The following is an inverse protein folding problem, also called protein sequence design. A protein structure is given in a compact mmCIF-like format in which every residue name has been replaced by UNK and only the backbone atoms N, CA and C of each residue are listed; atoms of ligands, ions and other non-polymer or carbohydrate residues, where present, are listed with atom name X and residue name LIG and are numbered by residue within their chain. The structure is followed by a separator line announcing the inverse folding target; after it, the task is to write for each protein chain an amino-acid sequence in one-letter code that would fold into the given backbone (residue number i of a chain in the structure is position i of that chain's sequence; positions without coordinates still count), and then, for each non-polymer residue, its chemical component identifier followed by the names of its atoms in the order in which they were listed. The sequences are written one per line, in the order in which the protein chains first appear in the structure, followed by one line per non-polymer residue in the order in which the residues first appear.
data_IF_892144952514
#
_entry.id   IF_892144952514
#
_cell.length_a   1.000
_cell.length_b   1.000
_cell.length_c   1.000
_cell.angle_alpha   90.00
_cell.angle_beta   90.00
_cell.angle_gamma   90.00
#
_symmetry.space_group_name_H-M   'P 1'
#
loop_
_entity.id
_entity.type
_entity.pdbx_description
1 polymer ?
#
# COMPACT_ATOMS: atom_id res chain seq x y z
N UNK A 1 -11.26 -3.71 22.22
CA UNK A 1 -12.61 -2.72 21.92
C UNK A 1 -12.63 -1.79 22.73
N UNK A 2 -12.33 -1.51 23.99
CA UNK A 2 -12.45 -0.15 24.49
C UNK A 2 -11.89 0.92 24.48
N UNK A 3 -10.41 0.24 24.37
CA UNK A 3 -9.07 1.05 23.82
C UNK A 3 -9.46 1.64 22.40
N UNK A 4 -10.42 1.35 21.19
CA UNK A 4 -10.55 1.88 20.20
C UNK A 4 -11.72 2.89 19.94
N UNK A 5 -12.71 2.61 20.89
CA UNK A 5 -13.64 3.12 21.36
C UNK A 5 -13.52 5.07 22.00
N UNK A 6 -12.65 4.40 22.66
CA UNK A 6 -11.59 5.69 23.84
C UNK A 6 -10.73 6.33 22.87
N UNK A 7 -10.08 5.66 22.16
CA UNK A 7 -9.36 6.67 21.06
C UNK A 7 -10.18 7.18 20.36
N UNK A 8 -11.36 7.03 19.33
CA UNK A 8 -12.06 7.85 18.59
C UNK A 8 -12.87 9.01 19.37
N UNK A 9 -13.41 8.78 20.97
CA UNK A 9 -13.62 9.77 21.58
C UNK A 9 -12.62 10.98 22.15
N UNK A 10 -11.37 10.22 22.06
CA UNK A 10 -10.38 11.17 22.40
C UNK A 10 -10.17 11.98 20.61
N UNK A 11 -9.80 11.40 19.86
CA UNK A 11 -9.99 12.10 18.26
C UNK A 11 -10.65 13.05 18.14
N UNK A 12 -11.94 12.50 18.57
CA UNK A 12 -13.17 14.10 18.28
C UNK A 12 -13.33 15.47 19.38
N UNK A 13 -12.61 14.65 21.01
CA UNK A 13 -11.99 15.79 21.82
C UNK A 13 -11.13 17.03 21.24
N UNK A 14 -10.08 16.07 20.75
CA UNK A 14 -8.88 16.67 20.86
C UNK A 14 -8.32 16.90 19.51
N UNK A 15 -8.21 16.11 18.27
CA UNK A 15 -7.80 16.48 17.38
C UNK A 15 -8.59 16.57 15.95
N UNK A 16 -9.81 16.55 15.96
CA UNK A 16 -10.69 16.49 15.23
C UNK A 16 -10.99 18.28 15.18
N UNK A 17 -11.07 19.24 16.15
CA UNK A 17 -11.19 20.30 16.34
C UNK A 17 -10.31 21.65 16.17
N UNK A 18 -9.10 20.92 15.81
CA UNK A 18 -7.53 21.12 15.62
C UNK A 18 -7.60 21.08 13.89
N UNK A 19 -8.44 20.28 13.19
CA UNK A 19 -8.21 20.02 11.45
C UNK A 19 -10.60 20.30 11.42
N UNK A 20 -10.45 20.88 11.63
CA UNK A 20 -12.61 20.49 11.51
C UNK A 20 -12.66 21.50 10.74
N UNK A 21 -12.08 22.70 10.04
CA UNK A 21 -11.90 23.86 8.83
C UNK A 21 -11.50 22.35 7.34
N UNK A 22 -10.29 21.69 7.53
CA UNK A 22 -10.19 20.33 6.98
C UNK A 22 -11.35 19.69 6.54
N UNK A 23 -11.81 19.29 7.31
CA UNK A 23 -13.21 18.04 7.72
C UNK A 23 -14.39 18.83 7.04
N UNK A 24 -14.32 19.95 7.54
CA UNK A 24 -15.80 20.42 6.40
C UNK A 24 -15.52 20.46 4.98
N UNK A 25 -14.40 21.10 4.55
CA UNK A 25 -14.13 21.11 3.15
C UNK A 25 -14.11 19.68 2.60
N UNK A 26 -13.62 18.64 3.41
CA UNK A 26 -13.60 17.50 2.77
C UNK A 26 -14.90 16.55 2.62
N UNK A 27 -15.70 16.95 3.85
CA UNK A 27 -17.14 16.33 3.58
C UNK A 27 -18.01 16.73 2.35
N UNK A 28 -17.43 17.87 1.68
CA UNK A 28 -18.01 18.46 0.35
C UNK A 28 -17.71 17.80 -0.72
N UNK A 29 -16.33 17.00 -0.48
CA UNK A 29 -15.59 17.16 -2.06
C UNK A 29 -13.93 16.60 -1.31
N UNK A 30 -13.68 15.73 -2.15
CA UNK A 30 -12.15 15.56 -1.87
C UNK A 30 -11.61 15.10 -3.27
N UNK A 31 -10.17 15.78 -3.40
CA UNK A 31 -9.56 16.00 -4.42
C UNK A 31 -8.14 15.48 -4.16
N UNK A 32 -7.77 13.92 -3.87
CA UNK A 32 -6.51 13.56 -3.70
C UNK A 32 -6.25 13.49 -5.00
N UNK A 33 -4.61 13.90 -4.63
CA UNK A 33 -3.37 14.16 -5.84
C UNK A 33 -3.10 12.76 -6.22
N UNK A 34 -3.00 11.88 -5.23
CA UNK A 34 -2.19 10.65 -5.46
C UNK A 34 -3.14 9.18 -4.54
N UNK A 35 -2.68 8.26 -6.01
CA UNK A 35 -3.38 6.98 -5.40
C UNK A 35 -1.69 6.15 -4.23
N UNK A 36 -2.22 5.86 -3.45
CA UNK A 36 -0.95 4.99 -2.73
C UNK A 36 -1.98 3.42 -2.52
N UNK A 37 -0.81 2.96 -3.26
CA UNK A 37 -1.23 1.21 -3.00
C UNK A 37 -0.11 0.47 -1.93
N UNK A 38 -0.21 -0.45 -0.46
CA UNK A 38 0.57 -0.26 0.50
C UNK A 38 0.18 -1.43 0.70
N UNK A 39 1.09 -2.58 1.67
CA UNK A 39 0.36 -3.74 2.07
C UNK A 39 -0.30 -3.28 3.34
N UNK A 40 -1.34 -4.44 3.99
CA UNK A 40 -2.32 -3.96 5.25
C UNK A 40 -1.28 -4.13 6.86
N UNK A 41 -0.15 -4.31 5.98
CA UNK A 41 0.72 -4.64 7.24
C UNK A 41 0.74 -3.05 8.39
N UNK A 42 0.58 -3.61 9.79
CA UNK A 42 0.23 -2.49 10.81
C UNK A 42 1.43 -1.77 11.05
N UNK A 43 2.16 -1.67 10.25
CA UNK A 43 3.44 -1.39 10.88
C UNK A 43 3.69 0.46 9.77
N UNK A 44 2.79 -0.22 8.62
CA UNK A 44 3.42 0.72 7.61
C UNK A 44 1.46 1.66 7.65
N UNK A 45 1.58 2.65 7.69
CA UNK A 45 0.44 4.01 7.63
C UNK A 45 0.90 4.57 6.53
N UNK A 46 0.28 5.29 5.73
CA UNK A 46 0.50 5.88 4.35
C UNK A 46 0.64 7.58 4.81
N UNK A 47 -0.65 8.17 5.64
CA UNK A 47 -0.17 8.99 5.99
C UNK A 47 1.00 9.65 6.48
N UNK A 48 1.00 8.78 7.77
CA UNK A 48 2.16 8.67 8.79
C UNK A 48 3.70 9.18 7.99
N UNK A 49 4.17 7.79 7.16
CA UNK A 49 5.01 7.42 6.21
C UNK A 49 5.73 8.46 5.53
N UNK A 50 4.44 8.86 4.76
CA UNK A 50 4.31 10.07 3.50
C UNK A 50 4.13 11.76 4.26
N UNK A 51 4.22 12.06 5.35
CA UNK A 51 3.51 13.20 6.16
C UNK A 51 2.54 13.98 5.24
N UNK A 52 1.60 13.44 4.72
CA UNK A 52 0.20 13.57 4.38
C UNK A 52 -0.91 13.99 5.65
N UNK A 53 -2.06 15.14 5.46
CA UNK A 53 -3.01 15.24 6.00
C UNK A 53 -4.17 14.02 5.42
N UNK A 54 -5.34 14.27 5.89
CA UNK A 54 -6.62 13.45 5.66
C UNK A 54 -6.97 14.28 4.31
N UNK A 55 -7.40 13.23 2.74
CA UNK A 55 -7.96 13.98 1.77
C UNK A 55 -6.34 14.02 1.11
N UNK A 56 -5.54 14.12 1.41
CA UNK A 56 -4.22 14.10 0.40
C UNK A 56 -3.97 13.14 -0.65
N UNK A 57 -4.10 12.05 0.19
CA UNK A 57 -4.15 10.29 -0.66
C UNK A 57 -5.28 9.43 -0.51
N UNK A 58 -5.52 9.11 -2.01
CA UNK A 58 -6.77 7.87 -1.71
C UNK A 58 -5.71 6.68 -1.65
N UNK A 59 -6.13 5.94 -0.62
CA UNK A 59 -5.51 4.41 -0.13
C UNK A 59 -6.22 3.82 -0.30
N UNK A 60 -5.14 2.58 -0.98
CA UNK A 60 -5.62 0.68 -1.22
C UNK A 60 -4.81 0.61 -0.19
N UNK A 61 -5.12 -0.36 0.47
CA UNK A 61 -4.31 -1.89 1.75
C UNK A 61 -5.04 -2.88 1.53
N UNK A 62 -3.77 -3.94 0.95
CA UNK A 62 -3.75 -5.39 0.68
C UNK A 62 -2.92 -6.30 1.49
N UNK A 63 -3.03 -7.58 1.47
CA UNK A 63 -1.63 -8.36 1.70
C UNK A 63 -1.04 -8.40 0.70
N UNK A 64 0.48 -8.20 1.22
CA UNK A 64 1.45 -7.61 -0.14
C UNK A 64 1.33 -6.35 -1.15
N UNK A 65 0.79 -5.43 -1.24
CA UNK A 65 0.10 -4.27 -1.75
C UNK A 65 0.25 -4.77 -3.18
N UNK A 66 -0.14 -5.72 -4.01
CA UNK A 66 -0.60 -6.62 -4.90
C UNK A 66 -1.63 -5.94 -5.68
N UNK A 67 -1.04 -5.45 -6.78
CA UNK A 67 -2.13 -4.87 -7.81
C UNK A 67 -2.67 -6.09 -9.24
N UNK A 68 -3.82 -7.28 -9.06
CA UNK A 68 -3.98 -7.77 -9.93
C UNK A 68 -4.00 -7.11 -11.23
N UNK A 69 -3.76 -8.07 -12.22
CA UNK A 69 -3.93 -7.30 -13.88
C UNK A 69 -5.66 -7.62 -14.47
N UNK A 70 -5.96 -6.56 -14.87
CA UNK A 70 -7.62 -5.86 -15.18
C UNK A 70 -7.82 -7.61 -16.17
N UNK A 71 -9.41 -7.93 -15.69
CA UNK A 71 -9.56 -9.11 -16.13
C UNK A 71 -11.80 -9.11 -15.58
N UNK A 72 -12.35 -10.23 -16.67
CA UNK A 72 -13.25 -9.97 -16.55
C UNK A 72 -14.21 -9.91 -15.33
N UNK A 73 -13.84 -10.62 -14.06
CA UNK A 73 -14.18 -10.45 -12.75
C UNK A 73 -13.27 -9.00 -11.92
N UNK A 74 -13.69 -8.01 -12.09
CA UNK A 74 -12.94 -6.91 -11.41
C UNK A 74 -12.99 -6.98 -9.64
N UNK A 75 -12.23 -7.62 -9.18
CA UNK A 75 -12.03 -7.08 -7.62
C UNK A 75 -11.92 -5.83 -6.98
N UNK A 76 -12.08 -5.72 -6.06
CA UNK A 76 -12.08 -4.23 -5.13
C UNK A 76 -11.01 -3.48 -5.37
N UNK A 77 -9.52 -4.20 -5.42
CA UNK A 77 -8.54 -3.10 -6.19
C UNK A 77 -8.31 -3.00 -7.33
N UNK A 78 -9.14 -3.86 -8.53
CA UNK A 78 -9.44 -3.01 -9.66
C UNK A 78 -10.40 -1.67 -9.77
N UNK A 79 -11.30 -2.17 -8.89
CA UNK A 79 -12.25 -1.47 -8.62
C UNK A 79 -11.60 0.72 -8.60
N UNK A 80 -11.38 0.20 -7.67
CA UNK A 80 -10.58 1.34 -6.40
C UNK A 80 -9.50 1.95 -7.76
N UNK A 81 -8.86 1.48 -7.60
CA UNK A 81 -7.59 2.08 -9.01
C UNK A 81 -8.62 2.78 -10.01
N UNK A 82 -9.81 1.95 -10.46
CA UNK A 82 -10.56 2.86 -11.86
C UNK A 82 -11.34 3.90 -11.08
N UNK A 83 -11.65 4.13 -9.65
CA UNK A 83 -12.39 5.22 -9.48
C UNK A 83 -11.39 6.58 -9.06
N UNK A 84 -9.95 5.74 -8.62
CA UNK A 84 -9.17 6.81 -8.54
C UNK A 84 -8.79 7.44 -9.65
N UNK A 85 -8.83 6.75 -10.81
CA UNK A 85 -8.50 7.40 -12.18
C UNK A 85 -9.45 8.05 -13.14
N UNK A 86 -10.36 7.56 -13.05
CA UNK A 86 -11.11 8.16 -13.64
C UNK A 86 -12.49 8.96 -13.39
N UNK A 87 -12.64 8.66 -11.66
CA UNK A 87 -13.82 9.68 -11.00
C UNK A 87 -12.57 10.47 -10.27
N UNK A 88 -12.17 10.30 -9.55
CA UNK A 88 -10.77 11.17 -8.97
C UNK A 88 -9.91 11.72 -9.30
N UNK A 89 -9.50 11.60 -10.67
CA UNK A 89 -8.30 11.72 -11.57
C UNK A 89 -6.77 12.27 -10.95
N UNK A 90 -6.68 11.03 -9.85
CA UNK A 90 -5.47 11.38 -9.38
C UNK A 90 -4.18 11.35 -10.30
N UNK A 91 -2.90 11.77 -10.37
CA UNK A 91 -2.33 12.65 -11.20
C UNK A 91 -1.29 11.40 -11.07
N UNK A 92 -0.98 10.65 -9.73
CA UNK A 92 0.31 9.41 -9.90
C UNK A 92 -0.05 8.67 -8.41
N UNK A 93 0.21 7.56 -9.51
CA UNK A 93 -0.08 6.20 -8.69
C UNK A 93 1.28 5.80 -8.00
N UNK A 94 1.28 5.14 -6.76
CA UNK A 94 2.84 4.76 -5.69
C UNK A 94 1.93 3.89 -5.66
N UNK A 95 3.25 2.64 -5.76
CA UNK A 95 3.16 1.56 -4.77
C UNK A 95 4.35 0.86 -3.99
N UNK A 96 3.96 1.07 -2.64
CA UNK A 96 4.75 1.31 -1.64
C UNK A 96 4.46 -0.48 -0.68
N UNK A 97 5.83 -1.17 -1.13
CA UNK A 97 6.54 -1.91 -0.30
C UNK A 97 6.89 -1.79 1.18
N UNK A 98 7.39 -2.84 1.75
CA UNK A 98 7.49 -2.62 3.26
C UNK A 98 8.75 -3.88 3.80
N UNK A 99 9.97 -3.93 3.94
CA UNK A 99 10.24 -5.44 4.50
C UNK A 99 10.19 -5.82 5.59
N UNK A 100 10.22 -7.24 5.54
CA UNK A 100 9.91 -8.21 6.20
C UNK A 100 8.16 -8.25 6.24
N UNK A 101 8.05 -8.17 4.96
CA UNK A 101 6.17 -8.40 4.35
C UNK A 101 6.22 -10.14 4.38
N UNK A 102 5.04 -10.22 5.50
CA UNK A 102 4.90 -11.85 5.54
C UNK A 102 4.14 -12.03 3.74
N UNK A 103 3.21 -11.50 3.46
CA UNK A 103 3.04 -11.80 1.82
C UNK A 103 4.04 -12.36 0.39
N UNK A 104 4.99 -11.14 0.76
CA UNK A 104 5.91 -11.13 -0.11
C UNK A 104 6.93 -12.26 0.51
N UNK A 105 7.15 -12.76 1.84
CA UNK A 105 7.73 -13.85 2.13
C UNK A 105 7.47 -15.24 1.88
N UNK A 106 5.88 -15.10 2.34
CA UNK A 106 5.62 -16.60 1.71
C UNK A 106 5.84 -16.45 -0.06
N UNK A 107 5.77 -15.80 -0.80
CA UNK A 107 5.88 -15.94 -2.20
C UNK A 107 7.23 -16.13 -2.41
N UNK A 108 8.19 -15.67 -2.11
CA UNK A 108 9.58 -15.96 -2.55
C UNK A 108 9.84 -17.23 -1.77
N UNK A 109 9.23 -17.90 -0.59
CA UNK A 109 9.31 -18.59 -0.03
C UNK A 109 8.88 -20.26 -0.60
N UNK A 110 7.56 -19.89 -1.48
CA UNK A 110 6.47 -20.87 -2.12
C UNK A 110 6.28 -21.69 -1.00
N UNK A 111 5.81 -20.80 0.00
CA UNK A 111 5.52 -21.56 1.76
C UNK A 111 3.85 -21.99 1.11
N UNK A 112 3.67 -23.14 1.69
CA UNK A 112 2.81 -23.78 1.48
C UNK A 112 1.28 -22.84 2.55
N UNK A 113 0.10 -23.17 1.67
CA UNK A 113 -0.86 -21.71 2.06
C UNK A 113 -2.10 -22.63 2.49
N UNK A 114 -2.11 -23.95 2.17
CA UNK A 114 -3.81 -24.88 2.15
C UNK A 114 -4.25 -24.75 3.25
N UNK A 115 -3.88 -24.06 4.91
CA UNK A 115 -4.60 -23.69 5.83
C UNK A 115 -5.37 -22.53 6.17
N UNK A 116 -5.18 -21.40 4.60
CA UNK A 116 -5.37 -20.12 4.22
C UNK A 116 -5.98 -20.10 2.95
N UNK A 117 -6.77 -20.86 2.36
CA UNK A 117 -7.07 -20.83 0.92
C UNK A 117 -7.71 -19.32 0.37
N UNK A 118 -8.38 -18.32 0.83
CA UNK A 118 -8.10 -17.22 0.60
C UNK A 118 -7.13 -16.16 0.14
N UNK A 119 -6.12 -16.36 1.10
CA UNK A 119 -4.80 -15.90 1.08
C UNK A 119 -3.92 -16.51 -0.07
N UNK A 120 -3.89 -17.92 -0.13
CA UNK A 120 -3.12 -18.74 -1.19
C UNK A 120 -3.46 -18.43 -2.43
N UNK A 121 -4.81 -18.32 -2.44
CA UNK A 121 -5.97 -17.36 -4.02
C UNK A 121 -5.14 -16.33 -4.78
N UNK A 122 -5.42 -15.05 -3.88
CA UNK A 122 -4.55 -13.85 -3.36
C UNK A 122 -3.23 -13.74 -3.80
N UNK A 123 -2.38 -14.77 -3.64
CA UNK A 123 -1.16 -14.22 -3.57
C UNK A 123 -1.09 -15.04 -4.71
N UNK A 124 -1.58 -15.95 -5.10
CA UNK A 124 -1.40 -16.13 -6.79
C UNK A 124 -1.17 -14.95 -8.00
N UNK A 125 -1.89 -13.76 -8.16
CA UNK A 125 -1.68 -12.58 -8.65
C UNK A 125 -0.25 -11.85 -8.61
N UNK A 126 0.43 -12.48 -7.89
CA UNK A 126 1.92 -12.24 -7.65
C UNK A 126 3.00 -13.03 -9.36
N UNK A 127 2.70 -14.70 -8.76
CA UNK A 127 3.11 -15.53 -9.53
C UNK A 127 3.63 -15.21 -10.73
N UNK A 128 3.67 -14.05 -11.24
CA UNK A 128 4.44 -13.62 -12.80
C UNK A 128 5.62 -13.01 -12.36
N UNK A 129 5.48 -11.97 -11.49
CA UNK A 129 6.50 -10.99 -10.69
C UNK A 129 7.74 -12.13 -10.01
N UNK A 130 6.88 -13.45 -9.63
CA UNK A 130 7.85 -14.12 -8.76
C UNK A 130 9.01 -14.69 -9.93
N UNK A 131 8.55 -15.41 -10.72
CA UNK A 131 9.02 -15.97 -12.22
C UNK A 131 9.72 -15.14 -13.03
N UNK A 132 9.35 -14.08 -13.14
CA UNK A 132 10.57 -12.62 -13.40
C UNK A 132 11.94 -12.39 -12.16
N UNK A 133 11.47 -12.16 -11.22
CA UNK A 133 12.58 -12.03 -10.22
C UNK A 133 13.34 -13.39 -10.19
N UNK A 134 13.11 -14.58 -9.82
CA UNK A 134 13.71 -15.80 -10.32
C UNK A 134 14.81 -16.37 -11.22
N UNK A 135 14.18 -15.92 -12.44
CA UNK A 135 15.10 -15.54 -13.79
C UNK A 135 15.78 -14.84 -13.77
N UNK A 136 15.88 -13.70 -12.79
CA UNK A 136 17.13 -12.76 -13.02
C UNK A 136 18.53 -13.31 -12.45
N UNK A 137 19.68 -12.89 -13.08
CA UNK A 137 20.45 -13.62 -12.16
C UNK A 137 21.06 -12.44 -10.98
N UNK A 138 22.03 -13.34 -9.85
CA UNK A 138 22.09 -12.78 -8.88
C UNK A 138 23.06 -11.05 -9.56
N UNK A 139 22.44 -10.62 -9.42
CA UNK A 139 22.83 -8.91 -9.81
C UNK A 139 24.03 -8.70 -8.60
N UNK A 140 25.57 -8.41 -9.74
CA UNK A 140 26.78 -8.02 -9.11
C UNK A 140 26.40 -6.45 -8.55
N UNK A 141 26.80 -6.26 -7.09
CA UNK A 141 26.31 -5.20 -6.42
C UNK A 141 26.57 -4.31 -7.40
N UNK A 142 25.55 -3.31 -7.13
CA UNK A 142 25.56 -1.81 -8.04
C UNK A 142 26.01 -1.02 -7.59
N UNK A 143 27.39 -1.08 -8.33
CA UNK A 143 28.28 0.39 -8.18
C UNK A 143 27.72 1.30 -10.02
N UNK A 144 26.62 1.90 -9.59
CA UNK A 144 26.07 2.73 -10.57
C UNK A 144 25.86 2.25 -12.27
N UNK A 145 24.29 2.98 -11.57
CA UNK A 145 23.57 3.26 -13.56
C UNK A 145 22.65 4.08 -12.81
N UNK A 146 22.39 5.34 -12.92
CA UNK A 146 21.43 6.09 -12.92
C UNK A 146 20.27 5.73 -13.90
N UNK A 147 19.29 5.11 -13.60
CA UNK A 147 18.02 5.65 -14.57
C UNK A 147 17.23 4.93 -13.29
N UNK A 148 15.99 5.89 -13.15
CA UNK A 148 15.18 6.22 -11.87
C UNK A 148 13.73 5.40 -12.43
N UNK A 149 14.29 4.18 -11.66
CA UNK A 149 12.77 2.90 -11.63
C UNK A 149 12.87 3.10 -9.94
N UNK A 150 11.69 4.10 -9.84
CA UNK A 150 11.03 3.75 -8.18
C UNK A 150 10.95 2.41 -7.22
N UNK A 151 11.74 1.67 -7.74
CA UNK A 151 10.80 0.77 -6.46
C UNK A 151 12.53 0.92 -5.22
N UNK A 152 12.43 1.11 -4.07
CA UNK A 152 13.00 1.19 -2.90
C UNK A 152 12.84 -0.36 -2.42
N UNK A 153 13.56 -1.02 -2.62
CA UNK A 153 13.29 -2.31 -1.74
C UNK A 153 14.74 -2.26 -0.62
N UNK A 154 14.34 -1.84 0.14
CA UNK A 154 15.71 -1.46 1.25
C UNK A 154 15.28 -2.57 2.44
N UNK A 155 16.44 -3.50 2.13
CA UNK A 155 16.30 -4.69 3.18
C UNK A 155 17.31 -4.29 4.60
N UNK A 156 17.18 -3.51 4.68
CA UNK A 156 17.47 -2.79 6.24
C UNK A 156 15.86 -2.43 6.75
N UNK A 157 16.03 -3.12 8.26
CA UNK A 157 14.77 -2.85 8.89
C UNK A 157 14.46 -1.44 9.97
N UNK A 158 16.00 -1.23 9.97
CA UNK A 158 16.64 -0.10 10.41
C UNK A 158 16.19 1.49 9.46
N UNK A 159 15.93 1.05 8.19
CA UNK A 159 15.88 2.43 7.04
C UNK A 159 14.91 3.43 7.17
N UNK A 160 13.95 2.78 8.21
CA UNK A 160 13.25 3.45 8.86
C UNK A 160 13.09 4.34 9.98
N UNK A 161 14.53 4.45 10.25
CA UNK A 161 14.20 5.51 11.88
C UNK A 161 16.06 6.24 11.92
N UNK A 162 16.36 6.45 10.38
CA UNK A 162 17.30 7.70 10.43
C UNK A 162 16.97 8.42 8.89
#
# INVERSE_FOLDING_TARGET
MKEIIDGFLKFQREAFPKREALFKQLATQQSPRTLFISCSDSRLVPELVTQREPGDLFVIRNAGNIVPSYGPEPGGVSASVEYAVAALRVSDIVICGHSNCGAMTAIASCQCMDHMPAVSHWLRYADSARVVNEARPPGRGEAGSRRRRHSTVTDDPTAWLH
#
